data_IF_237210261972
#
_entry.id   IF_237210261972
#
_cell.length_a   1.000
_cell.length_b   1.000
_cell.length_c   1.000
_cell.angle_alpha   90.00
_cell.angle_beta   90.00
_cell.angle_gamma   90.00
#
_symmetry.space_group_name_H-M   'P 1'
#
loop_
_entity.id
_entity.type
_entity.pdbx_description
1 polymer ?
#
# COMPACT_ATOMS: atom_id res chain seq x y z
N UNK A 1 33.48 45.62 44.47
CA UNK A 1 33.49 45.02 43.62
C UNK A 1 32.33 44.00 42.76
N UNK A 2 31.38 44.21 42.35
CA UNK A 2 30.62 43.47 41.41
C UNK A 2 31.31 42.28 40.61
N UNK A 3 31.23 41.54 40.87
CA UNK A 3 31.10 40.21 40.00
C UNK A 3 30.23 40.40 38.49
N UNK A 4 31.16 40.56 37.87
CA UNK A 4 30.18 40.54 36.45
C UNK A 4 30.48 39.00 35.82
N UNK A 5 29.19 38.63 34.88
CA UNK A 5 29.49 37.69 33.85
C UNK A 5 29.76 36.35 34.50
N UNK A 6 28.07 35.42 34.81
CA UNK A 6 27.98 34.27 34.19
C UNK A 6 26.42 34.10 33.34
N UNK A 7 25.71 35.19 33.25
CA UNK A 7 24.43 35.04 32.66
C UNK A 7 24.27 34.56 30.93
N UNK A 8 25.70 35.00 30.44
CA UNK A 8 25.72 34.96 28.93
C UNK A 8 25.87 33.44 28.22
N UNK A 9 26.74 32.99 29.29
CA UNK A 9 27.03 31.24 28.43
C UNK A 9 26.20 30.21 29.01
N UNK A 10 25.06 30.13 29.98
CA UNK A 10 24.01 29.84 30.19
C UNK A 10 22.58 29.76 28.97
N UNK A 11 23.00 31.43 28.73
CA UNK A 11 22.11 31.42 27.82
C UNK A 11 21.84 30.94 26.10
N UNK A 12 23.56 31.24 25.65
CA UNK A 12 24.28 30.67 24.53
C UNK A 12 24.01 28.91 24.44
N UNK A 13 24.02 28.67 25.68
CA UNK A 13 23.93 27.20 25.48
C UNK A 13 22.39 26.52 25.26
N UNK A 14 21.55 27.42 26.21
CA UNK A 14 19.76 27.22 26.09
C UNK A 14 19.55 27.59 24.23
N UNK A 15 19.97 28.96 24.62
CA UNK A 15 19.85 29.00 22.97
C UNK A 15 20.41 27.90 21.98
N UNK A 16 21.70 27.63 21.94
CA UNK A 16 22.60 26.20 20.58
C UNK A 16 21.44 24.95 20.80
N UNK A 17 21.32 24.73 22.18
CA UNK A 17 20.40 23.55 22.30
C UNK A 17 18.75 23.46 22.07
N UNK A 18 18.30 25.21 21.96
CA UNK A 18 17.08 25.10 21.14
C UNK A 18 16.69 25.16 19.50
N UNK A 19 18.03 25.36 19.31
CA UNK A 19 18.17 25.95 17.62
C UNK A 19 18.75 24.45 17.61
N UNK A 20 19.15 23.56 18.30
CA UNK A 20 19.53 22.31 17.28
C UNK A 20 18.29 21.14 17.64
N UNK A 21 17.63 21.41 18.64
CA UNK A 21 16.02 20.85 19.17
C UNK A 21 14.84 21.24 17.88
N UNK A 22 15.14 22.46 17.58
CA UNK A 22 14.04 23.45 16.66
C UNK A 22 14.48 22.96 15.16
N UNK A 23 15.47 22.60 14.44
CA UNK A 23 15.57 22.40 13.47
C UNK A 23 14.96 21.22 12.64
N UNK A 24 14.62 19.87 13.40
CA UNK A 24 13.67 19.34 12.83
C UNK A 24 12.58 19.89 12.74
N UNK A 25 12.02 20.86 13.59
CA UNK A 25 11.05 21.48 13.32
C UNK A 25 10.83 22.20 12.40
N UNK A 26 12.21 22.64 11.47
CA UNK A 26 12.10 23.87 10.40
C UNK A 26 12.08 23.24 9.13
N UNK A 27 12.49 21.62 9.34
CA UNK A 27 12.72 20.87 8.02
C UNK A 27 11.39 20.54 7.69
N UNK A 28 10.54 20.63 6.36
CA UNK A 28 9.71 20.88 6.01
C UNK A 28 8.66 18.90 6.26
N UNK A 29 7.49 19.06 6.17
CA UNK A 29 6.53 17.65 6.82
C UNK A 29 7.19 16.51 5.62
N UNK A 30 7.75 16.56 4.24
CA UNK A 30 8.53 16.08 2.99
C UNK A 30 10.19 15.80 3.82
N UNK A 31 10.99 16.17 4.23
CA UNK A 31 12.25 15.80 4.50
C UNK A 31 11.80 15.03 6.02
N UNK A 32 11.11 15.21 6.54
CA UNK A 32 10.63 14.56 8.23
C UNK A 32 10.16 12.92 7.59
N UNK A 33 9.35 12.78 6.13
CA UNK A 33 9.30 11.64 5.92
C UNK A 33 10.03 10.68 5.34
N UNK A 34 10.87 11.60 4.84
CA UNK A 34 11.91 10.71 3.84
C UNK A 34 13.33 10.57 5.24
N UNK A 35 13.51 11.44 6.48
CA UNK A 35 14.53 10.65 7.18
C UNK A 35 13.98 9.95 8.14
N UNK A 36 12.87 9.17 8.33
CA UNK A 36 11.91 8.94 9.08
C UNK A 36 11.85 7.11 9.26
N UNK A 37 11.80 6.73 9.83
CA UNK A 37 11.86 5.58 9.31
C UNK A 37 10.51 5.12 9.43
N UNK A 38 9.64 5.92 10.45
CA UNK A 38 8.02 5.58 10.09
C UNK A 38 7.47 6.34 9.15
N UNK A 39 7.74 7.65 8.68
CA UNK A 39 7.60 8.43 7.53
C UNK A 39 7.85 7.15 6.22
N UNK A 40 9.16 6.71 6.02
CA UNK A 40 9.02 5.68 5.05
C UNK A 40 8.37 4.46 5.40
N UNK A 41 8.29 3.74 6.37
CA UNK A 41 7.31 2.64 6.32
C UNK A 41 5.83 2.90 6.17
N UNK A 42 5.77 4.20 6.00
CA UNK A 42 3.87 4.72 5.69
C UNK A 42 3.85 5.46 4.44
N UNK A 43 4.72 5.48 3.60
CA UNK A 43 5.11 5.96 2.47
C UNK A 43 3.43 5.91 1.18
N UNK A 44 3.03 6.41 0.90
CA UNK A 44 2.26 6.36 0.14
C UNK A 44 2.39 5.96 -0.97
N UNK A 45 3.80 6.47 -1.92
CA UNK A 45 4.42 5.83 -3.12
C UNK A 45 4.76 4.22 -2.87
N UNK A 46 4.48 3.60 -1.44
CA UNK A 46 5.17 2.02 -1.22
C UNK A 46 3.70 1.11 -0.83
N UNK A 47 2.58 1.70 -1.50
CA UNK A 47 1.29 0.84 -1.60
C UNK A 47 1.47 -0.05 -2.59
N UNK A 48 1.44 -1.32 -2.70
CA UNK A 48 1.44 -2.35 -3.75
C UNK A 48 -0.21 -2.89 -4.13
N UNK A 49 -0.45 -2.57 -5.13
CA UNK A 49 -1.48 -2.52 -5.99
C UNK A 49 -1.61 -4.36 -6.61
N UNK A 50 -2.78 -4.77 -6.72
CA UNK A 50 -3.25 -5.89 -7.25
C UNK A 50 -3.54 -5.52 -8.37
N UNK A 51 -3.24 -5.33 -9.75
CA UNK A 51 -3.66 -5.21 -10.74
C UNK A 51 -4.43 -6.90 -11.47
N UNK A 52 -5.08 -6.87 -12.67
CA UNK A 52 -5.17 -7.91 -13.65
C UNK A 52 -3.80 -8.44 -14.20
N UNK A 53 -3.41 -9.49 -14.39
CA UNK A 53 -2.00 -9.88 -15.42
C UNK A 53 -2.34 -9.56 -16.82
N UNK A 54 -1.22 -8.82 -17.50
CA UNK A 54 -1.09 -8.63 -18.98
C UNK A 54 -1.97 -9.43 -19.86
N UNK A 55 -1.83 -11.04 -19.58
CA UNK A 55 -2.88 -11.66 -19.90
C UNK A 55 -3.31 -12.40 -18.73
N UNK A 56 -5.06 -12.50 -18.30
CA UNK A 56 -5.45 -12.66 -17.24
C UNK A 56 -5.98 -13.64 -17.07
N UNK A 57 -5.83 -14.65 -18.16
CA UNK A 57 -6.30 -15.98 -18.63
C UNK A 57 -7.96 -15.86 -18.29
N UNK A 58 -8.91 -15.06 -18.49
CA UNK A 58 -10.40 -14.54 -17.94
C UNK A 58 -10.81 -15.98 -18.52
N UNK A 59 -12.13 -16.69 -17.38
CA UNK A 59 -12.74 -17.63 -17.91
C UNK A 59 -13.68 -17.49 -17.04
N UNK A 60 -14.97 -17.60 -17.52
CA UNK A 60 -16.26 -18.01 -16.90
C UNK A 60 -17.27 -19.11 -16.96
N UNK A 61 -17.59 -19.01 -15.35
CA UNK A 61 -18.51 -20.22 -15.67
C UNK A 61 -19.53 -19.99 -14.83
N UNK A 62 -20.62 -20.59 -15.54
CA UNK A 62 -21.91 -20.77 -14.70
C UNK A 62 -22.23 -21.63 -13.30
N UNK A 63 -23.14 -21.43 -12.14
CA UNK A 63 -23.42 -22.41 -11.59
C UNK A 63 -24.69 -23.38 -11.88
N UNK A 64 -24.85 -24.39 -11.52
CA UNK A 64 -26.27 -25.70 -12.20
C UNK A 64 -27.17 -24.74 -12.00
N UNK A 65 -27.56 -24.17 -10.84
CA UNK A 65 -28.86 -23.57 -11.25
C UNK A 65 -28.65 -22.23 -11.70
N UNK A 66 -27.69 -21.73 -12.59
CA UNK A 66 -27.88 -20.68 -13.80
C UNK A 66 -28.38 -19.66 -12.54
N UNK A 67 -28.01 -19.42 -11.51
CA UNK A 67 -28.20 -17.91 -10.54
C UNK A 67 -27.24 -16.93 -10.66
N UNK A 68 -26.09 -17.32 -11.03
CA UNK A 68 -24.48 -16.87 -10.46
C UNK A 68 -23.94 -16.96 -11.72
N UNK A 69 -22.54 -16.40 -12.02
CA UNK A 69 -21.26 -16.68 -12.72
C UNK A 69 -20.33 -15.92 -12.30
N UNK A 70 -19.49 -17.51 -11.79
CA UNK A 70 -18.04 -17.29 -11.19
C UNK A 70 -17.11 -16.79 -12.10
N UNK A 71 -16.47 -15.82 -12.00
CA UNK A 71 -15.71 -15.50 -12.68
C UNK A 71 -14.33 -15.73 -12.04
N UNK A 72 -13.29 -16.13 -12.87
CA UNK A 72 -11.80 -16.33 -12.82
C UNK A 72 -10.61 -15.71 -13.68
N UNK A 73 -9.45 -15.13 -13.15
CA UNK A 73 -8.57 -14.56 -13.53
C UNK A 73 -6.96 -14.77 -13.24
N UNK A 74 -6.33 -14.39 -13.38
CA UNK A 74 -4.73 -14.54 -13.21
C UNK A 74 -4.78 -12.96 -13.07
N UNK A 75 -4.72 -12.79 -11.67
CA UNK A 75 -4.04 -12.00 -11.02
C UNK A 75 -2.59 -11.11 -10.99
N UNK A 76 -2.04 -10.12 -11.10
CA UNK A 76 -0.38 -9.37 -10.80
C UNK A 76 -0.28 -8.69 -9.39
N UNK A 77 0.40 -9.54 -8.36
CA UNK A 77 0.97 -8.54 -7.53
C UNK A 77 1.91 -7.36 -7.43
N UNK A 78 2.18 -6.12 -8.10
CA UNK A 78 3.13 -5.09 -7.79
C UNK A 78 4.09 -5.19 -6.98
N UNK A 79 3.87 -5.80 -5.70
CA UNK A 79 4.73 -6.14 -4.87
C UNK A 79 5.71 -7.05 -5.44
N UNK A 80 5.76 -8.21 -6.00
CA UNK A 80 6.87 -9.07 -6.18
C UNK A 80 6.49 -9.76 -7.46
N UNK A 81 5.59 -9.19 -8.39
CA UNK A 81 5.38 -9.49 -9.86
C UNK A 81 4.76 -10.97 -9.93
N UNK A 82 4.04 -11.58 -8.88
CA UNK A 82 3.61 -12.75 -8.42
C UNK A 82 2.31 -12.95 -9.05
N UNK A 83 2.13 -14.10 -10.51
CA UNK A 83 0.73 -14.44 -10.89
C UNK A 83 0.23 -15.34 -9.95
N UNK A 84 -1.24 -15.09 -9.11
CA UNK A 84 -2.37 -15.54 -8.61
C UNK A 84 -3.55 -15.44 -9.40
N UNK A 85 -3.96 -17.16 -9.22
CA UNK A 85 -5.08 -17.10 -9.63
C UNK A 85 -5.94 -16.74 -8.98
N UNK A 86 -7.04 -16.24 -9.40
CA UNK A 86 -8.40 -15.59 -8.41
C UNK A 86 -9.77 -15.94 -9.00
N UNK A 87 -10.71 -16.41 -7.94
CA UNK A 87 -12.28 -16.60 -8.79
C UNK A 87 -13.22 -15.77 -7.74
N UNK A 88 -14.11 -15.25 -8.06
CA UNK A 88 -15.28 -14.33 -7.44
C UNK A 88 -16.73 -14.86 -7.78
N UNK A 89 -17.85 -14.46 -7.82
CA UNK A 89 -19.26 -14.97 -8.43
C UNK A 89 -19.74 -13.35 -8.65
N UNK A 90 -20.10 -12.88 -9.45
CA UNK A 90 -20.13 -12.02 -10.21
C UNK A 90 -21.33 -11.18 -9.26
N UNK A 91 -22.71 -11.76 -9.41
CA UNK A 91 -23.77 -11.46 -8.53
C UNK A 91 -23.42 -10.64 -7.49
N UNK A 92 -22.84 -11.03 -6.41
CA UNK A 92 -22.78 -10.39 -5.08
C UNK A 92 -21.87 -9.26 -4.92
N UNK A 93 -20.85 -9.44 -5.94
CA UNK A 93 -19.93 -8.52 -6.63
C UNK A 93 -19.70 -7.42 -7.24
N UNK A 94 -20.49 -7.37 -8.03
CA UNK A 94 -21.55 -5.95 -9.17
C UNK A 94 -21.25 -4.91 -8.21
N UNK A 95 -21.46 -4.29 -7.58
CA UNK A 95 -21.42 -3.00 -6.68
C UNK A 95 -19.80 -3.29 -6.22
N UNK A 96 -19.46 -3.85 -6.18
CA UNK A 96 -17.87 -4.18 -5.66
C UNK A 96 -16.91 -3.98 -6.76
N UNK A 97 -17.27 -4.34 -8.35
CA UNK A 97 -16.51 -4.12 -9.19
C UNK A 97 -16.84 -2.63 -9.58
N UNK A 98 -18.16 -1.86 -9.82
CA UNK A 98 -18.45 -0.73 -9.99
C UNK A 98 -17.51 0.42 -9.22
N UNK A 99 -17.59 -0.19 -7.71
CA UNK A 99 -16.77 1.02 -6.87
C UNK A 99 -15.46 0.69 -6.88
N UNK A 100 -14.76 -0.16 -7.73
CA UNK A 100 -13.57 -0.47 -8.06
C UNK A 100 -12.77 -1.04 -6.66
N UNK A 101 -13.33 -1.69 -5.94
CA UNK A 101 -13.09 -2.21 -4.81
C UNK A 101 -12.84 -3.85 -5.31
N UNK A 102 -11.84 -4.30 -4.24
CA UNK A 102 -11.79 -5.66 -4.04
C UNK A 102 -12.28 -6.52 -4.01
N UNK A 103 -12.59 -7.62 -4.75
CA UNK A 103 -13.82 -8.32 -4.71
C UNK A 103 -13.49 -9.35 -3.39
N UNK A 104 -14.78 -10.10 -2.82
CA UNK A 104 -14.67 -11.54 -1.88
C UNK A 104 -14.81 -12.57 -2.97
N UNK A 105 -12.97 -12.87 -2.78
CA UNK A 105 -12.03 -13.79 -3.42
C UNK A 105 -12.86 -15.15 -3.09
N UNK A 106 -13.35 -16.09 -3.45
CA UNK A 106 -13.33 -17.52 -2.79
C UNK A 106 -12.23 -18.77 -3.13
N UNK A 107 -12.03 -19.62 -2.32
CA UNK A 107 -10.33 -20.29 -2.26
C UNK A 107 -11.05 -21.28 -3.87
N UNK A 108 -9.73 -21.59 -3.72
CA UNK A 108 -9.65 -22.48 -5.35
C UNK A 108 -9.85 -23.98 -4.85
N UNK A 109 -9.90 -24.44 -3.93
CA UNK A 109 -10.49 -25.48 -3.57
C UNK A 109 -12.19 -25.61 -3.29
N UNK A 110 -12.51 -24.53 -3.26
CA UNK A 110 -14.53 -23.89 -2.94
C UNK A 110 -14.63 -24.37 -4.60
N UNK A 111 -13.86 -23.71 -5.64
CA UNK A 111 -14.03 -24.13 -6.56
C UNK A 111 -14.14 -25.06 -7.87
N UNK A 112 -12.92 -26.60 -6.94
CA UNK A 112 -12.97 -27.39 -7.41
C UNK A 112 -14.41 -28.46 -7.00
N UNK A 113 -15.01 -27.74 -6.00
CA UNK A 113 -15.74 -28.69 -5.29
C UNK A 113 -17.37 -28.43 -6.10
N UNK A 114 -17.62 -26.72 -7.07
CA UNK A 114 -18.33 -26.96 -7.61
C UNK A 114 -18.73 -27.38 -8.94
N UNK A 115 -19.84 -27.51 -9.22
CA UNK A 115 -20.02 -28.11 -10.55
C UNK A 115 -20.55 -27.23 -11.39
N UNK A 116 -19.50 -26.15 -11.79
CA UNK A 116 -19.08 -25.29 -12.78
C UNK A 116 -19.43 -25.56 -14.25
N UNK A 117 -20.21 -25.17 -14.99
CA UNK A 117 -20.46 -25.11 -16.43
C UNK A 117 -19.86 -23.85 -17.24
N UNK A 118 -18.67 -23.78 -18.20
CA UNK A 118 -18.40 -23.15 -18.63
C UNK A 118 -19.52 -22.33 -19.56
N UNK A 119 -18.76 -21.20 -19.13
CA UNK A 119 -19.74 -19.73 -20.11
C UNK A 119 -19.14 -20.09 -21.62
N UNK A 120 -20.54 -20.09 -22.52
CA UNK A 120 -19.88 -19.55 -23.73
C UNK A 120 -19.30 -18.34 -24.16
N UNK A 121 -18.76 -18.09 -25.18
CA UNK A 121 -18.38 -16.74 -25.77
C UNK A 121 -19.37 -16.67 -26.52
N UNK A 122 -19.84 -15.14 -26.52
CA UNK A 122 -20.93 -14.75 -27.63
C UNK A 122 -19.75 -13.94 -28.81
N UNK A 123 -20.38 -14.72 -30.31
CA UNK A 123 -19.57 -15.09 -31.50
C UNK A 123 -19.06 -16.48 -32.06
N UNK A 124 -18.80 -16.97 -31.04
CA UNK A 124 -18.14 -18.80 -31.68
C UNK A 124 -19.73 -19.42 -31.93
N UNK A 125 -19.35 -19.90 -33.19
CA UNK A 125 -20.38 -20.40 -33.57
C UNK A 125 -20.53 -21.83 -33.66
N UNK A 126 -20.12 -22.18 -32.18
CA UNK A 126 -20.21 -23.84 -31.30
C UNK A 126 -21.32 -23.58 -30.27
N UNK A 127 -21.73 -22.21 -30.31
CA UNK A 127 -22.75 -21.59 -28.65
C UNK A 127 -23.43 -22.47 -28.87
N UNK A 128 -23.98 -23.49 -27.53
CA UNK A 128 -25.44 -24.36 -27.58
C UNK A 128 -26.29 -24.05 -27.60
N UNK A 129 -27.15 -24.36 -28.42
CA UNK A 129 -28.66 -24.23 -28.32
C UNK A 129 -29.36 -24.19 -27.18
N UNK A 130 -29.88 -22.98 -26.80
CA UNK A 130 -30.57 -22.83 -25.55
C UNK A 130 -29.66 -22.47 -24.07
N UNK A 131 -28.51 -22.09 -24.24
CA UNK A 131 -27.68 -20.98 -23.71
C UNK A 131 -28.50 -20.19 -23.47
N UNK A 132 -28.41 -19.72 -21.92
CA UNK A 132 -29.27 -18.70 -21.01
C UNK A 132 -28.07 -17.30 -21.04
N UNK A 133 -26.64 -17.66 -20.89
CA UNK A 133 -25.91 -16.99 -20.49
C UNK A 133 -24.61 -16.97 -21.68
N UNK A 134 -24.17 -15.50 -22.23
CA UNK A 134 -23.20 -15.37 -22.75
C UNK A 134 -22.17 -14.50 -21.99
N UNK A 135 -20.68 -14.43 -22.36
CA UNK A 135 -19.84 -13.41 -22.32
C UNK A 135 -19.34 -13.29 -23.49
N UNK A 136 -19.20 -11.83 -23.23
CA UNK A 136 -18.24 -11.38 -24.38
C UNK A 136 -17.01 -10.63 -23.19
N UNK A 137 -16.35 -11.13 -24.32
CA UNK A 137 -14.41 -11.13 -23.36
C UNK A 137 -14.05 -9.74 -24.32
N UNK A 138 -13.41 -8.94 -24.25
CA UNK A 138 -12.33 -7.85 -24.60
C UNK A 138 -11.06 -8.79 -25.35
N UNK A 139 -10.61 -8.27 -26.24
CA UNK A 139 -9.24 -8.46 -27.05
C UNK A 139 -8.01 -8.81 -26.03
N UNK A 140 -8.22 -8.04 -25.39
CA UNK A 140 -7.01 -8.00 -23.73
C UNK A 140 -7.17 -8.82 -23.01
N UNK A 141 -8.30 -9.23 -22.55
CA UNK A 141 -9.53 -10.26 -21.96
C UNK A 141 -9.49 -9.23 -20.61
N UNK A 142 -9.50 -8.01 -20.27
CA UNK A 142 -9.08 -6.90 -19.20
C UNK A 142 -10.60 -6.50 -18.79
N UNK A 143 -11.83 -6.85 -19.88
CA UNK A 143 -13.23 -6.58 -19.74
C UNK A 143 -14.13 -7.30 -19.97
N UNK A 144 -14.86 -7.60 -19.27
CA UNK A 144 -16.49 -8.45 -20.02
C UNK A 144 -17.51 -8.05 -19.97
N UNK A 145 -18.12 -8.31 -20.82
CA UNK A 145 -19.78 -8.30 -20.44
C UNK A 145 -20.39 -9.90 -20.57
N UNK A 146 -21.89 -9.14 -19.61
CA UNK A 146 -22.56 -10.97 -19.48
C UNK A 146 -23.77 -10.47 -20.18
N UNK A 147 -23.78 -11.47 -21.35
CA UNK A 147 -25.65 -11.33 -21.42
C UNK A 147 -26.73 -12.52 -20.77
N UNK A 148 -26.94 -12.30 -20.00
CA UNK A 148 -28.17 -12.81 -19.59
C UNK A 148 -29.31 -12.74 -19.65
N UNK A 149 -30.50 -13.69 -20.27
CA UNK A 149 -31.56 -13.59 -20.97
C UNK A 149 -31.58 -12.87 -22.11
N UNK A 150 -30.75 -12.72 -23.17
CA UNK A 150 -30.29 -11.80 -23.99
C UNK A 150 -30.13 -9.97 -23.54
N UNK A 151 -30.42 -9.50 -22.32
CA UNK A 151 -29.81 -8.43 -21.72
C UNK A 151 -28.61 -8.23 -21.60
N UNK A 152 -27.83 -7.41 -21.69
CA UNK A 152 -26.49 -7.33 -21.90
C UNK A 152 -26.25 -6.45 -19.95
N UNK A 153 -25.28 -7.17 -19.63
CA UNK A 153 -24.87 -6.76 -18.12
C UNK A 153 -23.20 -6.30 -18.18
N UNK A 154 -23.03 -5.10 -18.57
CA UNK A 154 -21.37 -4.50 -18.36
C UNK A 154 -21.36 -3.41 -19.46
N UNK A 155 -19.90 -2.85 -19.81
CA UNK A 155 -18.70 -3.84 -19.32
C UNK A 155 -18.71 -3.62 -18.14
N UNK A 156 -17.62 -4.71 -17.40
CA UNK A 156 -17.20 -4.91 -16.60
C UNK A 156 -16.01 -5.30 -16.64
N UNK A 157 -14.68 -3.89 -15.99
CA UNK A 157 -13.42 -3.79 -15.63
C UNK A 157 -13.01 -5.16 -14.74
N UNK A 158 -11.68 -5.94 -15.08
CA UNK A 158 -11.51 -6.52 -13.62
C UNK A 158 -10.87 -5.42 -13.11
N UNK A 159 -10.53 -5.71 -11.64
CA UNK A 159 -10.47 -5.18 -10.41
C UNK A 159 -9.42 -4.33 -10.30
N UNK A 160 -8.75 -3.46 -10.19
CA UNK A 160 -7.56 -2.82 -9.36
C UNK A 160 -8.04 -2.80 -7.99
N UNK A 161 -7.21 -2.97 -7.09
CA UNK A 161 -7.18 -3.14 -5.40
C UNK A 161 -5.88 -2.61 -5.01
N UNK A 162 -5.83 -2.02 -3.50
CA UNK A 162 -4.68 -1.94 -2.56
C UNK A 162 -4.69 -3.47 -2.34
N UNK A 163 -3.10 -3.96 -2.00
CA UNK A 163 -2.77 -5.21 -0.96
C UNK A 163 -2.57 -4.45 0.17
N UNK A 164 -4.05 -4.95 0.97
CA UNK A 164 -4.08 -4.93 2.39
C UNK A 164 -3.21 -5.76 3.03
N UNK A 165 -2.66 -6.53 2.94
CA UNK A 165 -1.43 -7.17 3.81
C UNK A 165 -0.20 -6.41 3.94
N UNK A 166 -0.11 -5.37 2.98
CA UNK A 166 1.01 -3.97 3.43
C UNK A 166 0.91 -3.52 4.61
N UNK A 167 -0.87 -3.12 4.61
CA UNK A 167 -1.00 -2.03 6.23
C UNK A 167 -1.29 -2.98 7.41
N UNK A 168 -1.36 -4.44 7.47
CA UNK A 168 -1.03 -5.22 8.55
C UNK A 168 0.33 -4.90 8.94
N UNK A 169 1.26 -5.82 8.10
CA UNK A 169 2.46 -5.43 8.20
C UNK A 169 3.75 -4.05 8.72
N UNK A 170 2.86 -3.10 8.28
CA UNK A 170 3.12 -1.28 8.40
C UNK A 170 2.93 -1.47 9.71
N UNK A 171 1.55 -1.50 10.18
CA UNK A 171 0.84 -1.36 11.55
C UNK A 171 1.51 -2.05 12.63
N UNK A 172 1.95 -3.44 12.19
CA UNK A 172 3.13 -4.07 13.20
C UNK A 172 4.26 -3.66 13.46
N UNK A 173 5.15 -3.20 11.92
CA UNK A 173 6.50 -2.31 12.37
C UNK A 173 6.21 -1.06 12.70
N UNK A 174 5.21 -0.29 12.89
CA UNK A 174 5.15 1.07 13.42
C UNK A 174 6.19 1.16 15.03
N UNK A 175 5.52 0.08 15.79
CA UNK A 175 6.38 0.95 17.31
C UNK A 175 7.82 0.51 16.89
N UNK A 176 8.23 -0.47 16.13
CA UNK A 176 9.58 -0.76 15.95
C UNK A 176 10.26 0.56 15.09
N UNK A 177 9.56 0.80 14.50
CA UNK A 177 10.00 2.38 13.32
C UNK A 177 10.06 3.25 14.37
N UNK A 178 9.13 3.39 15.44
CA UNK A 178 9.26 4.27 16.33
C UNK A 178 10.38 4.59 17.40
N UNK A 179 10.60 3.62 17.84
CA UNK A 179 11.79 3.10 18.73
C UNK A 179 12.88 3.63 17.78
N UNK A 180 13.42 2.90 16.76
CA UNK A 180 14.41 3.54 16.07
C UNK A 180 14.60 5.13 15.54
N UNK A 181 13.43 5.99 15.43
CA UNK A 181 13.56 7.30 15.03
C UNK A 181 13.76 7.88 16.53
N UNK A 182 13.21 7.61 17.35
CA UNK A 182 13.56 8.37 18.66
C UNK A 182 15.15 7.95 19.22
N UNK A 183 15.79 6.46 19.04
CA UNK A 183 17.06 6.93 18.80
C UNK A 183 17.97 7.21 18.67
N UNK A 184 17.77 7.81 16.64
CA UNK A 184 18.31 8.91 16.29
C UNK A 184 18.19 9.75 16.31
N UNK A 185 17.07 10.18 17.06
CA UNK A 185 17.01 11.76 17.55
C UNK A 185 17.61 12.03 19.08
N UNK A 186 18.05 11.44 19.78
CA UNK A 186 18.52 11.00 21.12
C UNK A 186 20.14 11.51 20.73
N UNK A 187 20.58 10.01 19.50
CA UNK A 187 21.47 10.36 19.58
C UNK A 187 22.06 11.60 18.77
N UNK A 188 21.67 11.73 17.99
CA UNK A 188 22.01 13.13 17.08
C UNK A 188 21.88 14.78 18.34
N UNK A 189 20.90 14.43 19.10
CA UNK A 189 21.05 15.48 20.34
C UNK A 189 22.23 14.83 21.07
N UNK A 190 22.33 14.44 21.53
CA UNK A 190 23.51 13.93 23.08
C UNK A 190 24.64 14.35 22.13
N UNK A 191 24.95 13.93 20.56
CA UNK A 191 26.27 14.20 19.89
C UNK A 191 26.44 15.43 19.85
N UNK A 192 25.36 16.75 19.44
CA UNK A 192 25.46 17.76 19.23
C UNK A 192 25.61 19.12 20.69
N UNK A 193 25.19 18.36 21.38
CA UNK A 193 25.28 18.83 22.41
C UNK A 193 26.48 18.30 23.90
N UNK A 194 26.86 17.32 23.13
CA UNK A 194 28.85 16.65 23.85
C UNK A 194 29.73 17.71 22.79
N UNK A 195 29.42 17.57 21.89
CA UNK A 195 30.18 18.68 20.90
C UNK A 195 30.18 20.52 21.29
N UNK A 196 28.96 21.00 21.59
CA UNK A 196 29.41 22.20 22.32
C UNK A 196 29.68 21.98 23.60
N UNK A 197 29.47 21.22 24.39
CA UNK A 197 30.17 21.18 25.63
C UNK A 197 31.68 20.96 25.36
N UNK A 198 32.05 20.27 24.86
CA UNK A 198 33.62 19.61 24.67
C UNK A 198 33.92 21.37 23.99
N UNK A 199 33.51 21.89 22.82
CA UNK A 199 33.78 23.15 22.69
C UNK A 199 33.97 24.12 23.19
N UNK A 200 33.34 23.84 24.30
CA UNK A 200 32.56 25.12 24.91
C UNK A 200 33.76 25.26 26.15
N UNK A 201 34.65 23.82 26.26
CA UNK A 201 35.65 23.34 27.55
C UNK A 201 36.60 23.75 27.10
N UNK A 202 37.09 23.61 25.41
CA UNK A 202 38.64 23.67 24.99
C UNK A 202 38.44 25.45 24.81
N UNK A 203 37.08 25.91 24.59
CA UNK A 203 37.45 27.41 24.37
C UNK A 203 37.85 28.19 25.66
N UNK A 204 37.75 27.67 26.74
CA UNK A 204 37.80 28.14 27.93
C UNK A 204 39.10 27.61 28.21
N UNK A 205 39.67 26.64 28.06
CA UNK A 205 41.19 26.23 28.58
C UNK A 205 42.33 27.52 27.64
N UNK A 206 41.63 28.01 27.05
CA UNK A 206 42.41 28.83 25.41
C UNK A 206 42.85 30.34 25.98
N UNK A 207 42.14 30.54 27.14
CA UNK A 207 41.85 31.95 27.88
C UNK A 207 42.82 31.92 29.57
N UNK A 208 42.88 30.34 30.08
CA UNK A 208 43.84 30.70 31.23
C UNK A 208 45.11 30.37 30.79
N UNK A 209 45.87 30.04 29.75
CA UNK A 209 47.10 29.61 29.44
C UNK A 209 48.04 30.98 29.17
N UNK A 210 48.95 31.81 30.24
CA UNK A 210 49.71 33.10 29.85
C UNK A 210 50.73 32.67 28.80
#
# INVERSE_FOLDING_TARGET
>A
MRNISEPDRSRQFIGCLLVVTLMPLASGCDTMRDSTLTGRLWDAGGLNHCLPAPKPNLKLYRTPDSKDVLVTYDELRERNDSIRRRAFFFKPNVRRLEDRKRPKFISAEKVLELKLVPVAEAGKTNAPVGEVIFARITVDNQEFTLTWFGTDLGPYALPVYVDRSSEFRRALLTPLATTGDVIVVVLVVGAVAGAIVAYSYAAGQTCHHP
#
